data_IF_705226528730
#
_entry.id   IF_705226528730
#
_cell.length_a   1.000
_cell.length_b   1.000
_cell.length_c   1.000
_cell.angle_alpha   90.00
_cell.angle_beta   90.00
_cell.angle_gamma   90.00
#
_symmetry.space_group_name_H-M   'P 1'
#
loop_
_entity.id
_entity.type
_entity.pdbx_description
1 polymer ?
#
# COMPACT_ATOMS: atom_id res chain seq x y z
N UNK A 1 -11.64 -23.38 0.60
CA UNK A 1 -11.83 -22.07 0.18
C UNK A 1 -11.77 -20.80 1.67
N UNK A 2 -11.97 -21.29 2.60
CA UNK A 2 -11.69 -20.23 3.96
C UNK A 2 -10.41 -20.21 4.34
N UNK A 3 -9.13 -21.12 4.68
CA UNK A 3 -7.91 -21.04 4.62
C UNK A 3 -7.62 -20.34 3.52
N UNK A 4 -7.69 -19.94 2.39
CA UNK A 4 -7.39 -19.27 1.37
C UNK A 4 -7.57 -17.73 1.67
N UNK A 5 -8.59 -17.53 1.90
CA UNK A 5 -9.27 -16.17 2.40
C UNK A 5 -8.48 -15.52 3.46
N UNK A 6 -8.16 -16.87 4.54
CA UNK A 6 -7.57 -15.60 6.00
C UNK A 6 -5.93 -15.72 5.64
N UNK A 7 -5.48 -16.83 4.47
CA UNK A 7 -3.52 -16.25 4.21
C UNK A 7 -3.87 -14.61 3.63
N UNK A 8 -4.88 -15.03 2.36
CA UNK A 8 -4.23 -13.43 1.69
C UNK A 8 -5.04 -12.31 2.82
N UNK A 9 -5.96 -12.09 3.57
CA UNK A 9 -5.77 -11.32 4.34
C UNK A 9 -4.81 -11.12 5.54
N UNK A 10 -4.09 -11.88 5.80
CA UNK A 10 -3.28 -12.31 6.82
C UNK A 10 -1.65 -11.58 6.05
N UNK A 11 -1.86 -12.14 4.67
CA UNK A 11 -0.35 -11.48 3.80
C UNK A 11 -0.95 -9.84 3.49
N UNK A 12 -1.94 -9.15 3.39
CA UNK A 12 -2.41 -8.13 2.96
C UNK A 12 -1.78 -7.27 4.18
N UNK A 13 -2.55 -7.91 5.33
CA UNK A 13 -2.55 -6.92 6.29
C UNK A 13 -0.62 -7.01 6.72
N UNK A 14 -0.09 -7.87 6.39
CA UNK A 14 1.41 -7.94 7.21
C UNK A 14 2.29 -6.89 5.75
N UNK A 15 1.85 -6.71 4.29
CA UNK A 15 2.20 -5.87 3.63
C UNK A 15 1.65 -4.44 3.74
N UNK A 16 0.79 -4.33 3.97
CA UNK A 16 0.12 -2.70 4.41
C UNK A 16 1.21 -1.74 4.92
N UNK A 17 1.23 -2.63 6.07
CA UNK A 17 2.29 -1.62 7.29
C UNK A 17 3.58 -1.51 6.50
N UNK A 18 4.76 -2.08 5.97
CA UNK A 18 5.74 -1.65 4.75
C UNK A 18 5.11 -0.88 3.93
N UNK A 19 4.42 -1.63 2.89
CA UNK A 19 3.95 -0.01 2.09
C UNK A 19 3.23 1.43 2.56
N UNK A 20 2.43 1.16 3.53
CA UNK A 20 2.40 2.61 4.43
C UNK A 20 3.91 3.48 4.30
N UNK A 21 4.79 2.79 5.42
CA UNK A 21 5.81 3.45 5.35
C UNK A 21 6.37 3.69 4.09
N UNK A 22 6.46 3.28 3.51
CA UNK A 22 7.41 3.42 1.92
C UNK A 22 6.45 4.21 1.15
N UNK A 23 5.03 4.07 0.68
CA UNK A 23 4.81 5.52 0.30
C UNK A 23 4.86 6.55 0.78
N UNK A 24 5.08 6.59 2.43
CA UNK A 24 5.46 7.58 3.10
C UNK A 24 6.38 8.62 2.79
N UNK A 25 7.58 7.77 2.85
CA UNK A 25 8.89 8.24 3.07
C UNK A 25 9.13 8.48 1.83
N UNK A 26 8.71 7.64 0.76
CA UNK A 26 8.80 8.46 -1.01
C UNK A 26 8.09 9.59 -1.11
N UNK A 27 7.12 9.82 -0.64
CA UNK A 27 6.16 11.23 -0.41
C UNK A 27 6.63 12.10 0.08
N UNK A 28 6.90 12.16 1.17
CA UNK A 28 8.05 13.27 2.08
C UNK A 28 9.29 13.51 1.45
N UNK A 29 10.25 12.20 1.10
CA UNK A 29 11.63 12.88 0.17
C UNK A 29 10.88 13.43 -1.20
N UNK A 30 10.37 13.09 -2.04
CA UNK A 30 9.72 13.68 -3.11
C UNK A 30 9.47 14.88 -2.72
N UNK A 31 8.53 15.50 -1.82
CA UNK A 31 8.50 17.00 -1.46
C UNK A 31 9.25 17.60 -0.80
N UNK A 32 10.07 17.19 0.07
CA UNK A 32 11.17 17.62 0.41
C UNK A 32 12.37 18.30 -0.76
N UNK A 33 12.49 17.37 -1.72
CA UNK A 33 13.27 17.35 -2.50
C UNK A 33 12.59 18.22 -3.46
N UNK A 34 11.41 18.26 -3.63
CA UNK A 34 10.74 19.80 -4.81
C UNK A 34 11.04 20.76 -4.23
N UNK A 35 10.83 21.19 -2.55
CA UNK A 35 10.75 22.37 -2.04
C UNK A 35 11.86 22.78 -1.59
N UNK A 36 13.14 22.01 -1.62
CA UNK A 36 14.26 22.12 -0.85
C UNK A 36 14.37 22.67 0.55
N UNK A 37 13.26 21.93 1.22
CA UNK A 37 13.75 22.35 2.52
C UNK A 37 13.43 21.40 3.37
N UNK A 38 12.64 21.29 4.55
CA UNK A 38 12.51 20.40 5.24
C UNK A 38 10.93 20.55 5.47
N UNK A 39 10.29 19.60 5.43
CA UNK A 39 8.64 19.78 5.70
C UNK A 39 8.36 19.89 7.51
N UNK A 40 7.36 21.30 7.54
CA UNK A 40 6.77 21.06 9.37
C UNK A 40 6.17 19.82 9.60
N UNK A 41 6.16 19.49 10.99
CA UNK A 41 5.24 18.22 11.11
C UNK A 41 3.79 18.12 10.95
N UNK A 42 3.13 19.32 10.48
CA UNK A 42 1.74 19.62 10.23
C UNK A 42 2.02 19.39 9.05
N UNK A 43 2.69 18.90 7.61
CA UNK A 43 2.36 18.97 6.66
C UNK A 43 3.01 17.09 6.23
N UNK A 44 3.95 17.20 6.92
CA UNK A 44 4.30 15.55 7.02
C UNK A 44 2.92 14.87 7.57
N UNK A 45 2.14 15.01 8.87
CA UNK A 45 1.19 14.43 9.09
C UNK A 45 -0.13 14.40 7.83
N UNK A 46 -0.13 15.38 7.17
CA UNK A 46 -0.97 15.59 6.34
C UNK A 46 -0.83 14.42 5.29
N UNK A 47 0.74 14.40 4.68
CA UNK A 47 0.84 12.99 4.01
C UNK A 47 1.07 12.24 4.19
N UNK A 48 0.78 11.80 5.56
CA UNK A 48 0.97 10.38 5.88
C UNK A 48 -0.59 9.63 5.78
N UNK A 49 -1.61 10.86 6.10
CA UNK A 49 -2.81 10.84 6.02
C UNK A 49 -3.17 9.99 3.86
N UNK A 50 -2.76 10.99 3.08
CA UNK A 50 -2.58 10.66 1.73
C UNK A 50 -1.74 8.98 1.41
N UNK A 51 -0.75 8.86 2.01
CA UNK A 51 0.23 7.42 2.07
C UNK A 51 -0.99 6.71 2.71
N UNK A 52 -1.75 6.69 3.62
CA UNK A 52 -2.60 5.51 3.82
C UNK A 52 -3.68 5.22 2.84
N UNK A 53 -4.28 6.18 2.61
CA UNK A 53 -4.94 6.05 1.43
C UNK A 53 -4.65 5.66 0.15
N UNK A 54 -3.36 5.66 -0.40
CA UNK A 54 -2.55 4.95 -1.51
C UNK A 54 -2.53 3.51 -0.89
N UNK A 55 -1.81 3.41 0.44
CA UNK A 55 -1.56 2.09 0.62
C UNK A 55 -2.92 1.40 0.25
N UNK A 56 -3.61 1.68 1.46
CA UNK A 56 -5.17 0.87 1.05
C UNK A 56 -5.07 -0.09 -0.45
N UNK A 57 -5.72 1.70 -1.24
CA UNK A 57 -5.64 1.13 -2.96
C UNK A 57 -4.69 0.04 -3.03
N UNK A 58 -3.35 0.81 -3.14
CA UNK A 58 -2.11 -0.54 -3.71
C UNK A 58 -2.50 -1.65 -3.03
N UNK A 59 -2.54 -2.06 -1.94
CA UNK A 59 -2.97 -3.24 -1.08
C UNK A 59 -3.89 -4.18 -1.89
N UNK A 60 -4.70 -3.50 -2.17
CA UNK A 60 -6.02 -4.19 -3.13
C UNK A 60 -6.09 -4.66 -4.21
N UNK A 61 -5.83 -3.05 -4.93
CA UNK A 61 -4.92 -3.60 -6.29
C UNK A 61 -3.79 -4.91 -6.56
N UNK A 62 -2.89 -4.84 -5.52
CA UNK A 62 -2.03 -6.20 -5.57
C UNK A 62 -2.50 -7.37 -4.91
N UNK A 63 -3.25 -7.68 -3.94
CA UNK A 63 -3.80 -8.41 -3.49
C UNK A 63 -4.66 -9.16 -4.68
N UNK A 64 -5.64 -8.43 -5.52
CA UNK A 64 -6.58 -8.81 -6.44
C UNK A 64 -5.34 -9.12 -8.12
N UNK A 65 -4.61 -8.54 -8.26
CA UNK A 65 -3.25 -8.55 -9.85
C UNK A 65 -2.65 -10.31 -8.75
N UNK A 66 -2.06 -10.27 -7.87
CA UNK A 66 -1.34 -11.65 -6.93
C UNK A 66 -2.43 -12.40 -7.38
N UNK A 67 -3.83 -12.65 -7.20
CA UNK A 67 -4.50 -13.33 -6.73
C UNK A 67 -4.70 -14.33 -8.09
N UNK A 68 -5.40 -12.96 -9.72
CA UNK A 68 -5.38 -13.26 -10.89
C UNK A 68 -4.12 -13.67 -11.00
N UNK A 69 -2.72 -13.47 -10.77
CA UNK A 69 -1.69 -14.10 -10.79
C UNK A 69 -1.18 -15.49 -10.88
N UNK A 70 -1.58 -15.37 -9.52
CA UNK A 70 -0.82 -17.30 -8.89
C UNK A 70 -2.05 -18.12 -9.04
N UNK A 71 -3.55 -18.06 -8.81
CA UNK A 71 -4.66 -18.66 -9.07
C UNK A 71 -5.04 -18.83 -10.95
N UNK A 72 -4.43 -17.77 -11.50
CA UNK A 72 -5.51 -17.91 -12.84
C UNK A 72 -6.86 -17.39 -12.86
N UNK A 73 -7.50 -16.86 -14.01
CA UNK A 73 -8.62 -16.48 -13.81
C UNK A 73 -10.13 -17.95 -12.92
N UNK A 74 -10.45 -17.56 -12.12
CA UNK A 74 -11.35 -18.05 -11.36
C UNK A 74 -12.36 -18.31 -12.22
N UNK A 75 -12.29 -19.23 -13.29
CA UNK A 75 -13.43 -19.26 -14.56
C UNK A 75 -13.34 -20.11 -15.47
N UNK A 76 -11.86 -20.87 -15.60
CA UNK A 76 -11.39 -21.55 -16.47
C UNK A 76 -11.84 -23.11 -16.14
N UNK A 77 -12.94 -23.72 -16.05
CA UNK A 77 -13.33 -24.85 -16.59
C UNK A 77 -14.14 -24.87 -17.73
#
# INVERSE_FOLDING_TARGET
MLNFIVWVVILAALLFWPMSKLIWVLSVRRLQRKLARELDEQEVAGQMNRARIISAFVSIVFSFLYNLSTIGMPGGE
#
